data_IF_477544004007
#
_entry.id   IF_477544004007
#
_cell.length_a   1.000
_cell.length_b   1.000
_cell.length_c   1.000
_cell.angle_alpha   90.00
_cell.angle_beta   90.00
_cell.angle_gamma   90.00
#
_symmetry.space_group_name_H-M   'P 1'
#
loop_
_entity.id
_entity.type
_entity.pdbx_description
1 polymer ?
#
# COMPACT_ATOMS: atom_id res chain seq x y z
N UNK A 1 -1.76 -2.12 2.04
CA UNK A 1 -3.08 -3.04 1.01
C UNK A 1 -1.62 -3.68 0.24
N UNK A 2 -1.29 -4.61 -0.42
CA UNK A 2 -0.18 -5.12 -1.04
C UNK A 2 -1.22 -5.17 -2.82
N UNK A 3 -0.49 -4.91 -3.99
CA UNK A 3 -1.31 -4.39 -4.93
C UNK A 3 -2.58 -6.08 -5.67
N UNK A 4 -2.17 -6.68 -4.91
CA UNK A 4 -2.83 -8.16 -5.25
C UNK A 4 -4.42 -8.52 -4.79
N UNK A 5 -4.63 -8.11 -3.15
CA UNK A 5 -6.00 -7.75 -2.99
C UNK A 5 -6.76 -6.64 -3.83
N UNK A 6 -6.42 -5.61 -4.25
CA UNK A 6 -6.52 -4.58 -5.03
C UNK A 6 -7.36 -5.34 -6.21
N UNK A 7 -6.79 -5.94 -6.85
CA UNK A 7 -6.47 -7.35 -7.84
C UNK A 7 -8.44 -7.87 -7.95
N UNK A 8 -8.15 -8.38 -6.94
CA UNK A 8 -9.18 -9.26 -6.48
C UNK A 8 -10.96 -8.22 -6.00
N UNK A 9 -10.81 -6.71 -5.74
CA UNK A 9 -11.94 -6.02 -6.00
C UNK A 9 -13.05 -6.27 -6.76
N UNK A 10 -12.50 -6.03 -8.01
CA UNK A 10 -13.27 -5.80 -9.20
C UNK A 10 -14.19 -7.52 -8.97
N UNK A 11 -14.00 -8.06 -9.11
CA UNK A 11 -14.18 -9.82 -9.00
C UNK A 11 -14.99 -9.80 -8.00
N UNK A 12 -14.40 -9.55 -6.62
CA UNK A 12 -15.40 -9.70 -5.44
C UNK A 12 -17.03 -8.88 -5.39
N UNK A 13 -16.66 -7.82 -5.97
CA UNK A 13 -18.01 -6.44 -6.16
C UNK A 13 -18.95 -7.24 -6.87
N UNK A 14 -18.21 -7.71 -8.19
CA UNK A 14 -18.96 -8.49 -8.95
C UNK A 14 -19.80 -9.40 -8.29
N UNK A 15 -19.23 -10.00 -7.58
CA UNK A 15 -20.48 -11.46 -6.73
C UNK A 15 -20.85 -11.09 -5.41
N UNK A 16 -20.85 -10.22 -4.83
CA UNK A 16 -21.10 -9.86 -3.56
C UNK A 16 -20.90 -8.07 -3.74
N UNK A 17 -21.95 -7.41 -4.42
CA UNK A 17 -21.86 -5.82 -4.41
C UNK A 17 -21.92 -4.90 -3.05
N UNK A 18 -22.54 -6.04 -2.25
CA UNK A 18 -23.36 -5.70 -0.40
C UNK A 18 -21.91 -5.32 0.31
N UNK A 19 -20.76 -5.97 -0.39
CA UNK A 19 -19.19 -5.83 0.59
C UNK A 19 -18.99 -4.36 0.54
N UNK A 20 -18.85 -3.31 1.63
CA UNK A 20 -17.97 -2.45 1.23
C UNK A 20 -16.32 -2.79 0.75
N UNK A 21 -15.72 -2.17 0.01
CA UNK A 21 -14.22 -2.24 0.12
C UNK A 21 -13.52 -1.04 0.48
N UNK A 22 -12.93 -0.59 1.36
CA UNK A 22 -12.36 0.34 1.52
C UNK A 22 -11.01 0.24 1.02
N UNK A 23 -10.88 1.64 0.61
CA UNK A 23 -9.30 1.34 -0.28
C UNK A 23 -8.60 2.42 0.52
N UNK A 24 -7.18 1.93 1.21
CA UNK A 24 -6.14 2.65 2.53
C UNK A 24 -5.10 3.16 1.57
N UNK A 25 -4.60 4.12 1.46
CA UNK A 25 -3.52 4.46 1.20
C UNK A 25 -2.90 5.87 2.05
N UNK A 26 -1.49 6.46 1.58
CA UNK A 26 -0.58 7.52 2.08
C UNK A 26 -0.05 8.19 1.14
N UNK A 27 -0.94 9.41 1.78
CA UNK A 27 -0.86 10.76 0.25
C UNK A 27 0.65 11.29 0.54
N UNK A 28 2.03 10.95 1.46
CA UNK A 28 3.22 10.98 1.58
C UNK A 28 4.01 10.03 0.43
N UNK A 29 3.73 9.70 -0.57
CA UNK A 29 4.42 8.81 -1.69
C UNK A 29 5.87 8.92 -1.42
N UNK A 30 6.70 10.19 -1.13
CA UNK A 30 8.08 9.71 -0.94
C UNK A 30 8.37 8.97 0.76
N UNK A 31 7.37 9.22 1.61
CA UNK A 31 7.32 8.73 3.22
C UNK A 31 7.43 7.22 2.82
N UNK A 32 6.39 6.75 1.86
CA UNK A 32 5.70 5.52 1.36
C UNK A 32 6.95 4.55 0.89
N UNK A 33 7.27 5.21 -0.17
CA UNK A 33 8.36 4.90 -1.34
C UNK A 33 9.69 4.47 -0.69
N UNK A 34 9.82 5.11 0.46
CA UNK A 34 11.35 5.02 1.86
C UNK A 34 11.25 4.00 2.04
N UNK A 35 9.98 4.08 3.11
CA UNK A 35 9.41 2.54 3.96
C UNK A 35 9.31 1.20 2.85
N UNK A 36 8.89 1.55 1.85
CA UNK A 36 8.71 0.41 1.51
C UNK A 36 10.13 -0.16 0.65
N UNK A 37 11.07 0.59 0.58
CA UNK A 37 12.72 0.96 -0.13
C UNK A 37 13.30 0.14 1.49
N UNK A 38 13.39 0.39 2.81
CA UNK A 38 13.63 -0.12 3.73
C UNK A 38 13.34 -1.59 4.42
N UNK A 39 11.79 -1.70 4.06
CA UNK A 39 11.53 -2.95 3.64
C UNK A 39 12.30 -3.58 2.91
N UNK A 40 12.10 -3.46 2.24
CA UNK A 40 13.45 -4.65 0.89
C UNK A 40 14.93 -4.88 1.33
N UNK A 41 15.39 -3.63 1.52
CA UNK A 41 16.83 -3.62 2.51
C UNK A 41 17.42 -4.48 3.36
N UNK A 42 16.50 -4.58 4.66
CA UNK A 42 16.99 -4.48 5.47
C UNK A 42 16.10 -6.14 6.45
N UNK A 43 15.68 -6.90 5.07
CA UNK A 43 15.11 -7.79 5.20
C UNK A 43 15.45 -9.44 4.64
N UNK A 44 16.03 -10.05 5.55
CA UNK A 44 15.61 -11.33 5.33
C UNK A 44 14.26 -11.52 4.68
N UNK A 45 12.96 -10.69 5.13
CA UNK A 45 11.46 -11.02 4.59
C UNK A 45 11.77 -11.02 2.87
N UNK A 46 12.57 -10.29 1.96
CA UNK A 46 13.09 -10.46 0.41
C UNK A 46 13.59 -11.99 0.07
N UNK A 47 14.54 -12.71 1.13
CA UNK A 47 15.17 -13.71 0.82
C UNK A 47 13.90 -14.67 1.09
N UNK A 48 12.99 -14.76 2.24
CA UNK A 48 11.84 -15.77 2.69
C UNK A 48 10.55 -15.24 1.35
N UNK A 49 10.58 -14.05 0.86
CA UNK A 49 9.22 -14.00 0.16
C UNK A 49 9.99 -14.48 -1.60
N UNK A 50 11.09 -14.55 -1.76
CA UNK A 50 12.13 -14.65 -2.33
C UNK A 50 11.61 -16.60 -2.65
N UNK A 51 11.79 -17.23 -1.25
CA UNK A 51 12.18 -18.59 -1.17
C UNK A 51 10.81 -18.93 -1.19
N UNK A 52 9.34 -17.88 -0.78
CA UNK A 52 8.09 -18.41 -0.75
C UNK A 52 7.50 -18.67 -2.25
N UNK A 53 8.34 -17.31 -3.07
CA UNK A 53 7.63 -17.27 -4.64
C UNK A 53 8.42 -18.31 -5.27
N UNK A 54 10.15 -19.09 -4.59
CA UNK A 54 10.20 -20.36 -4.98
C UNK A 54 9.71 -21.28 -5.06
N UNK A 55 9.47 -21.54 -3.55
CA UNK A 55 8.49 -23.20 -3.77
C UNK A 55 7.41 -23.27 -3.48
N UNK A 56 6.69 -21.62 -3.73
CA UNK A 56 4.95 -22.26 -3.80
C UNK A 56 4.72 -21.08 -4.95
N UNK A 57 5.69 -21.27 -6.06
CA UNK A 57 5.93 -20.84 -7.24
C UNK A 57 3.55 -20.74 -7.71
N UNK A 58 3.31 -21.56 -8.24
CA UNK A 58 1.89 -21.79 -8.45
C UNK A 58 1.05 -20.82 -7.47
N UNK A 59 1.09 -21.29 -6.27
CA UNK A 59 0.51 -20.71 -5.04
C UNK A 59 1.11 -19.21 -4.82
N UNK A 60 1.72 -18.74 -5.40
CA UNK A 60 2.47 -17.58 -5.28
C UNK A 60 2.02 -16.76 -6.34
N UNK A 61 2.03 -17.35 -7.58
CA UNK A 61 1.33 -16.73 -9.07
C UNK A 61 -0.48 -16.51 -8.85
N UNK A 62 -0.65 -16.87 -8.39
CA UNK A 62 -2.60 -17.41 -7.94
C UNK A 62 -2.60 -16.12 -7.02
N UNK A 63 -2.34 -16.32 -5.25
CA UNK A 63 -2.07 -15.73 -4.39
C UNK A 63 -1.79 -14.24 -4.89
N UNK A 64 -0.94 -14.10 -5.12
CA UNK A 64 -0.16 -12.34 -5.59
C UNK A 64 -0.45 -11.70 -6.95
N UNK A 65 -1.65 -11.91 -7.51
CA UNK A 65 -1.57 -11.06 -8.90
C UNK A 65 -0.80 -10.60 -9.51
N UNK A 66 0.21 -11.94 -10.24
CA UNK A 66 1.26 -11.55 -10.97
C UNK A 66 1.69 -11.01 -11.94
N UNK A 67 0.35 -10.97 -12.71
CA UNK A 67 0.79 -10.09 -14.10
C UNK A 67 0.28 -9.15 -13.64
N UNK A 68 0.08 -8.26 -12.69
CA UNK A 68 -0.74 -6.90 -13.66
C UNK A 68 1.17 -6.22 -12.05
N UNK A 69 1.31 -6.87 -11.30
CA UNK A 69 2.88 -6.33 -10.76
C UNK A 69 3.95 -6.30 -11.59
N UNK A 70 3.81 -8.17 -12.76
CA UNK A 70 4.67 -8.01 -13.66
C UNK A 70 4.52 -6.48 -14.54
N UNK A 71 3.23 -6.41 -14.91
CA UNK A 71 2.38 -5.41 -16.29
C UNK A 71 3.39 -4.31 -15.55
N UNK A 72 3.19 -3.71 -14.21
CA UNK A 72 4.19 -2.59 -14.00
C UNK A 72 5.52 -2.60 -14.15
N UNK A 73 6.00 -3.57 -13.78
CA UNK A 73 7.30 -3.82 -13.81
C UNK A 73 8.34 -3.69 -15.15
N UNK A 74 7.61 -4.26 -15.82
CA UNK A 74 7.43 -4.59 -17.75
C UNK A 74 7.80 -3.62 -18.21
N UNK A 75 6.87 -2.51 -17.32
CA UNK A 75 6.09 -1.05 -18.62
C UNK A 75 7.35 -0.07 -18.15
N UNK A 76 7.87 0.07 -16.32
CA UNK A 76 8.31 0.67 -16.09
C UNK A 76 10.37 0.52 -16.01
N UNK A 77 10.37 -0.53 -16.01
CA UNK A 77 11.65 -1.17 -15.90
C UNK A 77 12.23 -0.57 -15.01
N UNK A 78 12.20 -0.75 -13.62
CA UNK A 78 13.44 -0.26 -12.26
C UNK A 78 14.87 -1.16 -12.08
N UNK A 79 15.39 0.10 -12.22
CA UNK A 79 16.87 -0.25 -12.49
C UNK A 79 17.38 -0.10 -10.90
N UNK A 80 16.52 0.25 -9.74
CA UNK A 80 17.09 0.43 -8.62
C UNK A 80 15.86 -0.27 -7.57
N UNK A 81 16.38 -0.83 -6.47
CA UNK A 81 15.59 -1.03 -5.29
C UNK A 81 14.67 -0.22 -4.74
N UNK A 82 14.86 1.40 -5.24
CA UNK A 82 14.41 2.78 -4.70
C UNK A 82 13.10 2.41 -6.02
N UNK A 83 13.49 2.59 -7.15
CA UNK A 83 12.50 2.64 -7.80
C UNK A 83 11.62 1.11 -7.68
N UNK A 84 11.63 -0.23 -7.52
CA UNK A 84 10.88 -1.05 -7.15
C UNK A 84 10.46 -0.68 -6.45
N UNK A 85 11.08 -0.24 -4.86
CA UNK A 85 9.86 0.01 -3.83
C UNK A 85 8.63 0.90 -4.42
N UNK A 86 8.80 2.32 -4.81
CA UNK A 86 7.95 2.89 -5.85
C UNK A 86 6.96 2.42 -6.69
N UNK A 87 7.44 0.84 -7.29
CA UNK A 87 6.63 0.40 -8.38
C UNK A 87 5.46 -0.29 -7.48
N UNK A 88 6.35 -0.72 -6.30
CA UNK A 88 5.18 -1.81 -5.29
C UNK A 88 4.08 -1.17 -4.84
N UNK A 89 4.47 0.37 -3.62
CA UNK A 89 3.78 1.07 -3.20
C UNK A 89 2.78 1.68 -4.26
N UNK A 90 3.32 1.98 -5.75
CA UNK A 90 2.13 2.80 -6.42
C UNK A 90 1.10 1.88 -7.49
N UNK A 91 1.38 0.92 -7.10
CA UNK A 91 0.54 -0.67 -8.08
C UNK A 91 -0.68 -0.39 -7.67
N UNK A 92 -0.62 -0.55 -6.18
CA UNK A 92 -2.32 -0.68 -5.50
C UNK A 92 -3.03 0.77 -5.78
N UNK A 93 -2.75 1.81 -6.22
CA UNK A 93 -3.36 3.29 -6.09
C UNK A 93 -3.46 3.14 -7.83
N UNK A 94 -2.63 2.70 -8.80
CA UNK A 94 -2.80 2.39 -10.36
C UNK A 94 -4.50 1.83 -10.26
N UNK A 95 -4.27 0.30 -9.49
CA UNK A 95 -5.76 0.40 -9.48
C UNK A 95 -6.64 0.44 -9.09
N UNK A 96 -6.62 0.69 -8.25
CA UNK A 96 -7.91 1.57 -7.21
C UNK A 96 -8.07 2.73 -7.82
N UNK A 97 -7.70 3.60 -8.63
CA UNK A 97 -7.77 4.54 -10.02
C UNK A 97 -9.26 3.67 -11.07
N UNK A 98 -8.56 2.23 -11.63
CA UNK A 98 -8.92 1.57 -12.96
C UNK A 98 -10.29 1.18 -11.92
N UNK A 99 -10.52 0.73 -10.71
CA UNK A 99 -11.57 -0.07 -10.08
C UNK A 99 -12.18 1.02 -9.08
N UNK A 100 -11.96 2.03 -9.14
CA UNK A 100 -12.22 3.17 -8.46
C UNK A 100 -14.39 2.75 -7.52
N UNK A 101 -15.01 2.47 -9.21
CA UNK A 101 -16.72 2.19 -8.61
C UNK A 101 -16.74 1.27 -7.68
N UNK A 102 -16.07 0.08 -7.71
CA UNK A 102 -15.87 -0.99 -6.51
C UNK A 102 -15.80 -0.67 -5.18
N UNK A 103 -15.30 1.02 -4.71
CA UNK A 103 -14.75 0.81 -3.72
C UNK A 103 -15.82 2.05 -2.70
N UNK A 104 -15.85 1.80 -1.68
CA UNK A 104 -16.17 2.47 -0.43
C UNK A 104 -15.86 4.00 -0.98
N UNK A 105 -16.28 5.03 -0.88
CA UNK A 105 -15.75 6.48 -0.77
C UNK A 105 -16.45 6.74 0.75
N UNK A 106 -15.57 7.78 1.62
CA UNK A 106 -14.25 8.10 0.96
C UNK A 106 -13.21 7.45 1.26
N UNK A 107 -11.99 7.54 0.59
CA UNK A 107 -10.72 6.68 0.69
C UNK A 107 -10.10 7.39 2.04
N UNK A 108 -9.48 6.12 2.74
CA UNK A 108 -9.04 6.44 4.32
C UNK A 108 -7.56 6.55 3.75
N UNK A 109 -6.82 7.42 4.24
CA UNK A 109 -5.86 8.39 4.01
C UNK A 109 -4.55 8.00 5.35
N UNK A 110 -3.45 7.83 5.40
CA UNK A 110 -2.32 7.37 6.76
C UNK A 110 -2.61 8.84 7.40
N UNK A 111 -2.50 9.64 6.85
CA UNK A 111 -2.75 11.38 6.96
C UNK A 111 -4.00 11.47 7.70
N UNK A 112 -4.83 11.18 7.44
CA UNK A 112 -6.21 11.62 7.90
C UNK A 112 -6.49 10.51 9.39
N UNK A 113 -5.95 9.50 8.66
CA UNK A 113 -6.29 8.32 10.12
C UNK A 113 -5.44 9.14 11.26
N UNK A 114 -4.05 9.69 11.28
CA UNK A 114 -3.63 9.92 12.07
C UNK A 114 -4.06 11.35 12.86
N UNK A 115 -4.22 12.15 11.16
CA UNK A 115 -4.86 14.02 12.48
C UNK A 115 -6.24 13.99 12.88
N UNK A 116 -7.30 12.96 12.21
CA UNK A 116 -8.42 12.80 12.60
C UNK A 116 -9.20 11.78 12.95
N UNK A 117 -8.68 11.03 13.36
CA UNK A 117 -8.83 9.34 13.83
C UNK A 117 -10.03 9.20 13.79
N UNK A 118 -10.63 9.67 14.83
CA UNK A 118 -12.38 9.67 15.28
C UNK A 118 -13.14 9.71 14.01
N UNK A 119 -13.24 11.17 12.74
CA UNK A 119 -13.85 11.18 12.04
C UNK A 119 -13.67 10.15 10.74
N UNK A 120 -12.43 9.52 10.82
CA UNK A 120 -11.74 9.25 9.61
C UNK A 120 -12.59 7.53 10.31
N UNK A 121 -12.31 6.79 10.85
CA UNK A 121 -12.84 5.94 11.50
C UNK A 121 -14.65 5.71 11.31
N UNK A 122 -14.96 6.64 11.71
CA UNK A 122 -16.71 7.41 11.91
C UNK A 122 -17.22 6.98 10.20
N UNK A 123 -16.16 7.34 9.60
CA UNK A 123 -16.54 7.40 7.79
C UNK A 123 -16.66 6.17 7.81
N UNK A 124 -15.41 5.04 8.03
CA UNK A 124 -15.31 3.84 8.01
C UNK A 124 -16.62 2.75 8.77
N UNK A 125 -16.99 3.29 9.72
CA UNK A 125 -18.10 2.69 10.44
C UNK A 125 -19.81 2.61 10.08
N UNK A 126 -20.04 4.02 9.10
CA UNK A 126 -20.94 4.88 8.85
C UNK A 126 -21.33 3.23 7.25
N UNK A 127 -20.06 3.38 6.47
CA UNK A 127 -19.66 3.00 5.55
C UNK A 127 -20.27 1.61 5.45
N UNK A 128 -19.68 0.74 6.51
CA UNK A 128 -19.47 -0.78 7.09
C UNK A 128 -20.74 -0.82 7.49
N UNK A 129 -21.82 0.30 7.96
CA UNK A 129 -23.30 -0.26 9.25
C UNK A 129 -22.78 -0.42 10.81
N UNK A 130 -21.68 -0.45 10.79
CA UNK A 130 -20.97 -0.36 12.71
C UNK A 130 -21.52 0.67 12.64
N UNK A 131 -21.83 0.17 14.41
CA UNK A 131 -22.52 1.39 15.31
C UNK A 131 -20.71 2.44 15.80
N UNK A 132 -21.88 3.81 15.57
CA UNK A 132 -20.28 5.07 16.06
C UNK A 132 -19.85 5.07 17.65
N UNK A 133 -21.17 3.72 18.59
CA UNK A 133 -20.75 4.02 19.64
C UNK A 133 -19.40 3.26 20.28
N UNK A 134 -19.05 2.29 18.99
CA UNK A 134 -17.89 1.80 19.15
C UNK A 134 -16.71 2.32 18.90
N UNK A 135 -16.66 3.52 18.30
CA UNK A 135 -15.84 4.31 18.08
C UNK A 135 -14.60 4.84 19.31
N UNK A 136 -14.74 5.16 20.17
CA UNK A 136 -13.71 4.77 21.60
C UNK A 136 -13.00 3.62 21.63
N UNK A 137 -13.72 2.59 21.43
CA UNK A 137 -12.60 1.08 21.64
C UNK A 137 -12.26 1.09 20.45
N UNK A 138 -12.36 1.34 19.18
CA UNK A 138 -11.99 1.03 17.96
C UNK A 138 -10.52 2.24 17.79
N UNK A 139 -10.40 3.16 18.51
CA UNK A 139 -9.58 4.59 18.75
C UNK A 139 -8.52 3.81 19.68
N UNK A 140 -8.81 2.73 20.02
CA UNK A 140 -7.41 1.80 21.40
C UNK A 140 -6.54 1.35 20.06
N UNK A 141 -6.97 0.76 19.50
CA UNK A 141 -6.46 -0.22 18.17
C UNK A 141 -5.05 0.59 17.84
N UNK A 142 -5.12 2.36 17.50
CA UNK A 142 -4.10 3.26 17.00
C UNK A 142 -2.92 3.18 18.35
N UNK A 143 -3.31 2.96 19.43
CA UNK A 143 -2.20 2.91 20.33
C UNK A 143 -1.61 1.25 20.22
N UNK A 144 -1.83 0.47 19.76
CA UNK A 144 -1.50 -0.70 19.51
C UNK A 144 -0.47 -0.92 18.46
N UNK A 145 0.49 -1.30 18.52
CA UNK A 145 1.48 -2.19 17.53
C UNK A 145 1.00 -3.60 16.99
N UNK A 146 0.36 -3.59 15.95
CA UNK A 146 -0.42 -4.44 15.28
C UNK A 146 0.88 -5.63 14.69
N UNK A 147 2.14 -5.23 14.40
CA UNK A 147 3.76 -5.56 13.92
C UNK A 147 4.55 -5.94 15.40
N UNK A 148 4.01 -6.02 16.32
CA UNK A 148 4.80 -5.43 17.50
C UNK A 148 5.62 -7.21 17.31
N UNK A 149 6.66 -7.83 17.99
CA UNK A 149 7.53 -8.78 17.56
C UNK A 149 8.01 -8.92 16.54
N UNK A 150 7.29 -8.32 15.50
CA UNK A 150 8.05 -8.60 13.60
C UNK A 150 9.09 -7.60 13.28
N UNK A 151 10.02 -8.07 12.35
CA UNK A 151 10.96 -7.03 11.54
C UNK A 151 10.13 -5.81 10.93
N UNK A 152 8.61 -5.81 10.78
CA UNK A 152 7.70 -4.62 10.74
C UNK A 152 7.14 -3.79 12.01
N UNK A 153 7.91 -4.36 12.82
CA UNK A 153 7.52 -2.87 14.59
C UNK A 153 7.65 -1.35 14.12
N UNK A 154 6.92 -0.80 15.03
CA UNK A 154 7.64 0.60 14.67
C UNK A 154 8.77 0.76 15.13
N UNK A 155 9.24 0.01 16.88
CA UNK A 155 10.87 0.14 16.95
C UNK A 155 11.76 -0.43 16.10
N UNK A 156 11.25 -1.49 15.07
CA UNK A 156 12.35 -2.25 14.15
C UNK A 156 12.46 -1.06 13.09
N UNK A 157 11.71 -0.47 12.82
CA UNK A 157 11.78 0.31 11.38
C UNK A 157 11.99 1.76 12.03
N UNK A 158 12.05 2.23 13.64
CA UNK A 158 12.40 3.24 13.63
C UNK A 158 14.12 2.95 13.46
N UNK A 159 14.63 1.92 13.90
CA UNK A 159 16.46 1.92 13.98
C UNK A 159 16.89 1.84 12.02
N UNK A 160 16.21 1.83 11.47
CA UNK A 160 16.29 1.71 9.56
C UNK A 160 16.45 2.93 9.69
N UNK A 161 17.72 3.86 9.65
CA UNK A 161 18.48 5.18 9.28
C UNK A 161 17.58 5.37 8.40
N UNK A 162 17.02 6.77 8.38
CA UNK A 162 16.94 7.55 7.43
C UNK A 162 17.47 8.00 5.95
N UNK A 163 16.89 7.71 5.18
CA UNK A 163 16.89 8.09 3.80
C UNK A 163 16.58 9.44 3.27
N UNK A 164 17.64 10.21 2.60
CA UNK A 164 16.97 11.68 2.06
C UNK A 164 16.70 10.98 0.63
N UNK A 165 16.38 11.34 -0.19
CA UNK A 165 16.26 11.42 -1.44
C UNK A 165 17.19 12.41 -1.84
N UNK A 166 17.74 12.00 -3.24
CA UNK A 166 18.67 13.45 -3.63
C UNK A 166 17.80 13.80 -4.53
N UNK A 167 17.94 15.05 -5.43
CA UNK A 167 17.06 15.43 -6.66
C UNK A 167 17.58 14.07 -7.72
N UNK A 168 18.00 13.53 -8.30
CA UNK A 168 18.57 12.74 -8.97
C UNK A 168 17.46 11.53 -9.25
N UNK A 169 17.29 11.20 -7.40
CA UNK A 169 16.52 10.64 -7.02
C UNK A 169 14.92 10.18 -7.46
N UNK A 170 14.68 11.72 -6.94
CA UNK A 170 13.08 12.22 -7.21
C UNK A 170 12.54 12.35 -8.76
N UNK A 171 13.65 12.79 -9.13
CA UNK A 171 13.25 12.96 -10.88
C UNK A 171 13.09 12.11 -11.40
N UNK A 172 13.85 10.76 -11.42
CA UNK A 172 13.41 9.19 -11.16
C UNK A 172 12.46 8.53 -10.95
N UNK A 173 11.74 8.84 -9.92
CA UNK A 173 10.94 8.28 -9.56
C UNK A 173 9.77 9.31 -9.93
N UNK A 174 9.85 10.49 -10.31
CA UNK A 174 8.96 11.43 -11.10
C UNK A 174 8.92 10.88 -12.35
N UNK A 175 9.29 10.42 -12.97
CA UNK A 175 9.57 9.86 -14.08
C UNK A 175 8.86 8.62 -14.05
N UNK A 176 9.23 7.23 -13.37
CA UNK A 176 7.94 6.61 -12.93
C UNK A 176 6.68 6.67 -12.66
N UNK A 177 6.89 7.51 -11.64
CA UNK A 177 5.38 7.89 -11.84
C UNK A 177 4.75 8.33 -12.78
N UNK A 178 4.87 8.97 -13.71
CA UNK A 178 4.59 9.60 -15.11
C UNK A 178 4.71 8.18 -16.25
N UNK A 179 5.36 7.30 -15.92
CA UNK A 179 5.09 6.04 -16.75
C UNK A 179 4.33 5.09 -16.00
N UNK A 180 3.65 5.17 -15.16
CA UNK A 180 2.65 4.80 -14.62
C UNK A 180 1.25 5.15 -14.38
N UNK A 181 1.56 6.42 -15.55
CA UNK A 181 0.08 7.60 -15.47
C UNK A 181 -0.64 7.57 -13.99
N UNK A 182 0.50 8.22 -13.38
CA UNK A 182 -0.25 8.35 -11.65
C UNK A 182 -1.22 9.92 -11.54
N UNK A 183 -1.29 10.25 -11.23
CA UNK A 183 -1.60 11.68 -11.18
C UNK A 183 -0.87 12.29 -9.42
N UNK A 184 -0.23 13.45 -10.80
CA UNK A 184 1.26 13.95 -10.00
C UNK A 184 0.13 15.03 -9.03
N UNK A 185 -0.82 15.28 -8.73
CA UNK A 185 -1.74 15.78 -7.06
C UNK A 185 -1.31 15.09 -6.02
N UNK A 186 -1.19 13.56 -5.91
CA UNK A 186 -0.74 12.20 -5.31
C UNK A 186 0.95 11.62 -5.34
N UNK A 187 1.42 12.11 -6.38
CA UNK A 187 2.21 11.23 -6.89
C UNK A 187 3.70 12.28 -7.47
N UNK A 188 4.00 13.46 -6.42
CA UNK A 188 4.74 14.40 -6.20
C UNK A 188 6.17 14.14 -5.43
N UNK A 189 7.26 13.92 -5.95
CA UNK A 189 8.78 13.55 -5.07
C UNK A 189 9.48 14.82 -5.10
#
# INVERSE_FOLDING_TARGET
MTSEVAALVDPIYKLFPEIPHIFQFRENVEKATISSYKMMRDTTLWEETVYLHSNFLKLAKWLFGYKQFKSATEKVKPESLLELALVIFATPYAFFLKNRHCYALPEVTYENLISKPEETIGAVFDVCGISKSLIPEALTALNRDSQAGTLLSRDQMARVKNIELSELNRKRLNGIAKKMELPESVFHF
#
